data_IF_121187320405
#
_entry.id   IF_121187320405
#
_cell.length_a   1.000
_cell.length_b   1.000
_cell.length_c   1.000
_cell.angle_alpha   90.00
_cell.angle_beta   90.00
_cell.angle_gamma   90.00
#
_symmetry.space_group_name_H-M   'P 1'
#
loop_
_entity.id
_entity.type
_entity.pdbx_description
1 polymer ?
#
# COMPACT_ATOMS: atom_id res chain seq x y z
N UNK A 1 -11.23 -13.59 -54.74
CA UNK A 1 -12.04 -14.34 -54.15
C UNK A 1 -12.20 -14.55 -52.37
N UNK A 2 -12.83 -13.56 -51.87
CA UNK A 2 -13.17 -12.94 -50.83
C UNK A 2 -13.27 -14.48 -49.73
N UNK A 3 -12.48 -15.10 -49.68
CA UNK A 3 -12.88 -16.21 -48.51
C UNK A 3 -12.86 -15.99 -46.80
N UNK A 4 -13.82 -15.73 -46.27
CA UNK A 4 -14.22 -15.92 -45.23
C UNK A 4 -14.08 -14.24 -44.27
N UNK A 5 -15.36 -13.93 -43.81
CA UNK A 5 -15.60 -13.18 -42.82
C UNK A 5 -14.55 -12.55 -41.85
N UNK A 6 -13.83 -12.10 -42.49
CA UNK A 6 -12.38 -10.76 -41.89
C UNK A 6 -13.07 -9.29 -41.76
N UNK A 7 -13.33 -8.77 -41.13
CA UNK A 7 -13.85 -7.83 -40.38
C UNK A 7 -12.50 -6.47 -40.67
N UNK A 8 -11.82 -5.98 -41.15
CA UNK A 8 -10.93 -5.36 -40.88
C UNK A 8 -10.92 -4.26 -39.61
N UNK A 9 -10.38 -3.91 -38.57
CA UNK A 9 -10.60 -2.56 -37.90
C UNK A 9 -10.48 -1.57 -38.73
N UNK A 10 -11.85 -1.02 -38.57
CA UNK A 10 -12.32 0.24 -39.43
C UNK A 10 -11.09 1.35 -38.52
N UNK A 11 -10.08 2.02 -39.62
CA UNK A 11 -9.01 2.61 -39.66
C UNK A 11 -9.87 4.36 -39.29
N UNK A 12 -11.05 4.43 -38.64
CA UNK A 12 -11.38 6.09 -38.09
C UNK A 12 -10.84 6.44 -37.30
N UNK A 13 -10.05 5.66 -36.12
CA UNK A 13 -9.26 6.06 -35.38
C UNK A 13 -7.81 6.35 -35.40
N UNK A 14 -7.48 5.74 -37.00
CA UNK A 14 -5.95 5.64 -36.81
C UNK A 14 -5.63 7.55 -37.91
N UNK A 15 -6.97 8.08 -38.03
CA UNK A 15 -6.47 9.49 -38.65
C UNK A 15 -6.91 10.09 -37.69
N UNK A 16 -7.10 10.41 -36.86
CA UNK A 16 -7.67 11.36 -35.25
C UNK A 16 -5.99 10.97 -34.17
N UNK A 17 -4.72 11.73 -34.84
CA UNK A 17 -4.17 11.88 -33.68
C UNK A 17 -4.92 11.64 -32.26
N UNK A 18 -4.21 10.38 -31.78
CA UNK A 18 -4.86 10.23 -30.27
C UNK A 18 -4.64 11.12 -29.15
N UNK A 19 -5.71 11.31 -28.62
CA UNK A 19 -5.28 12.86 -27.48
C UNK A 19 -4.33 12.47 -26.55
N UNK A 20 -3.78 13.78 -25.83
CA UNK A 20 -2.83 13.01 -24.98
C UNK A 20 -3.12 12.55 -23.76
N UNK A 21 -4.12 12.90 -22.95
CA UNK A 21 -4.52 11.72 -22.06
C UNK A 21 -4.91 10.00 -22.82
N UNK A 22 -5.80 9.81 -24.08
CA UNK A 22 -5.32 8.29 -24.69
C UNK A 22 -4.00 7.99 -24.38
N UNK A 23 -3.15 8.47 -25.42
CA UNK A 23 -1.64 8.09 -25.37
C UNK A 23 -1.16 7.64 -24.03
N UNK A 24 -1.43 8.76 -23.05
CA UNK A 24 -0.57 8.70 -21.38
C UNK A 24 -1.41 7.26 -20.94
N UNK A 25 -2.24 7.34 -20.88
CA UNK A 25 -3.21 6.24 -20.27
C UNK A 25 -3.55 4.75 -21.20
N UNK A 26 -2.70 4.82 -23.13
CA UNK A 26 -2.74 3.87 -23.50
C UNK A 26 -4.52 3.77 -24.04
N UNK A 27 -5.06 4.39 -24.01
CA UNK A 27 -6.77 3.95 -23.98
C UNK A 27 -7.50 3.60 -25.34
N UNK A 28 -5.74 4.38 -26.18
CA UNK A 28 -6.13 4.28 -27.67
C UNK A 28 -5.96 2.43 -28.50
N UNK A 29 -5.52 1.71 -27.41
CA UNK A 29 -5.16 0.23 -27.51
C UNK A 29 -6.62 -0.59 -27.32
N UNK A 30 -7.20 -0.26 -26.39
CA UNK A 30 -8.51 -0.81 -26.05
C UNK A 30 -9.10 -1.40 -27.20
N UNK A 31 -9.12 -0.88 -28.27
CA UNK A 31 -9.96 -1.65 -29.60
C UNK A 31 -9.40 -3.22 -29.89
N UNK A 32 -7.62 -2.76 -30.32
CA UNK A 32 -6.95 -3.70 -30.64
C UNK A 32 -6.97 -5.00 -29.59
N UNK A 33 -7.04 -4.75 -28.20
CA UNK A 33 -7.30 -5.64 -26.65
C UNK A 33 -8.18 -6.51 -27.06
N UNK A 34 -10.13 -5.73 -26.90
CA UNK A 34 -10.83 -5.99 -27.31
C UNK A 34 -11.06 -7.01 -27.99
N UNK A 35 -10.48 -7.05 -29.58
CA UNK A 35 -10.63 -7.74 -30.65
C UNK A 35 -9.77 -8.74 -30.46
N UNK A 36 -8.72 -9.07 -29.81
CA UNK A 36 -7.53 -9.93 -28.98
C UNK A 36 -8.09 -10.81 -28.34
N UNK A 37 -9.53 -10.18 -27.63
CA UNK A 37 -9.95 -11.15 -26.49
C UNK A 37 -10.99 -12.31 -27.38
N UNK A 38 -11.79 -11.94 -28.19
CA UNK A 38 -12.58 -12.55 -29.09
C UNK A 38 -12.08 -13.69 -30.29
N UNK A 39 -10.71 -13.07 -30.91
CA UNK A 39 -10.02 -13.74 -31.88
C UNK A 39 -8.83 -13.62 -31.92
N UNK A 40 -8.07 -14.62 -32.34
CA UNK A 40 -6.50 -14.68 -32.74
C UNK A 40 -6.47 -13.09 -33.54
N UNK A 41 -5.72 -12.47 -33.44
CA UNK A 41 -4.47 -11.11 -34.23
C UNK A 41 -4.03 -11.28 -35.40
N UNK A 42 -4.23 -11.12 -36.29
CA UNK A 42 -3.17 -11.30 -37.72
C UNK A 42 -2.74 -10.39 -38.25
N UNK A 43 -1.31 -10.37 -38.99
CA UNK A 43 -0.49 -8.77 -38.79
C UNK A 43 -1.11 -7.64 -39.42
N UNK A 44 -2.73 -7.98 -40.16
CA UNK A 44 -3.24 -6.96 -41.01
C UNK A 44 -4.20 -6.14 -39.95
N UNK A 45 -4.15 -6.75 -38.68
CA UNK A 45 -5.36 -5.87 -37.97
C UNK A 45 -4.14 -4.87 -36.97
N UNK A 46 -2.70 -4.42 -36.74
CA UNK A 46 -2.26 -3.32 -36.94
C UNK A 46 -2.69 -2.37 -37.38
N UNK A 47 -2.19 -1.41 -36.83
CA UNK A 47 -1.81 0.03 -37.35
C UNK A 47 -0.90 0.12 -38.09
N UNK A 48 -1.24 0.61 -39.30
CA UNK A 48 0.50 1.00 -40.12
C UNK A 48 1.33 2.04 -38.84
N UNK A 49 2.49 1.94 -39.26
CA UNK A 49 3.26 3.30 -38.41
C UNK A 49 2.86 4.59 -38.73
N UNK A 50 2.77 5.35 -37.57
CA UNK A 50 3.07 6.67 -38.22
C UNK A 50 4.45 7.35 -39.11
N UNK A 51 4.17 8.24 -39.93
CA UNK A 51 5.01 8.84 -40.55
C UNK A 51 6.32 8.80 -39.97
N UNK A 52 6.52 9.56 -38.40
CA UNK A 52 7.26 10.53 -37.58
C UNK A 52 8.07 9.18 -37.17
N UNK A 53 8.07 7.49 -36.88
CA UNK A 53 8.14 6.65 -36.59
C UNK A 53 9.03 5.52 -37.63
N UNK A 54 8.74 6.34 -38.88
CA UNK A 54 9.51 5.37 -40.20
C UNK A 54 10.85 4.96 -39.89
N UNK A 55 11.55 4.42 -40.17
CA UNK A 55 13.15 4.19 -40.25
C UNK A 55 13.62 5.90 -41.26
N UNK A 56 13.27 5.78 -42.16
CA UNK A 56 13.55 6.96 -43.32
C UNK A 56 13.28 8.19 -42.87
N UNK A 57 12.14 8.38 -41.98
CA UNK A 57 12.03 9.98 -41.52
C UNK A 57 13.07 10.03 -40.34
N UNK A 58 12.89 9.16 -39.73
CA UNK A 58 14.14 9.22 -38.42
C UNK A 58 15.47 9.65 -38.29
N UNK A 59 15.63 8.36 -39.46
CA UNK A 59 17.27 8.63 -40.22
C UNK A 59 17.88 9.89 -40.74
N UNK A 60 16.78 10.62 -41.47
CA UNK A 60 16.88 11.79 -42.49
C UNK A 60 16.75 12.77 -41.23
N UNK A 61 15.70 12.59 -40.09
CA UNK A 61 15.83 13.71 -39.05
C UNK A 61 17.18 13.62 -38.71
N UNK A 62 17.86 12.54 -37.79
CA UNK A 62 18.83 12.43 -36.97
C UNK A 62 20.30 12.74 -38.38
N UNK A 63 20.40 12.83 -39.37
CA UNK A 63 21.46 12.73 -40.39
C UNK A 63 21.06 14.67 -40.35
N UNK A 64 20.76 15.62 -40.60
CA UNK A 64 20.04 16.60 -40.44
C UNK A 64 20.86 17.65 -39.02
N UNK A 65 20.33 17.13 -38.18
CA UNK A 65 21.09 17.41 -36.74
C UNK A 65 22.27 17.17 -36.27
N UNK A 66 22.60 16.02 -37.16
CA UNK A 66 24.00 15.62 -36.55
C UNK A 66 25.43 16.14 -37.49
N UNK A 67 25.18 16.76 -38.47
CA UNK A 67 25.36 17.61 -39.40
C UNK A 67 25.76 19.05 -39.12
N UNK A 68 24.27 19.15 -38.58
CA UNK A 68 24.23 21.10 -37.68
C UNK A 68 24.78 20.73 -36.44
N UNK A 69 25.07 19.86 -35.77
CA UNK A 69 26.42 19.64 -34.47
C UNK A 69 27.50 19.87 -34.91
N UNK A 70 28.21 18.64 -35.91
CA UNK A 70 29.29 18.86 -36.51
C UNK A 70 29.93 20.10 -37.05
N UNK A 71 29.00 21.09 -37.51
CA UNK A 71 29.47 22.79 -38.28
C UNK A 71 29.49 23.14 -37.21
N UNK A 72 28.16 23.63 -35.89
CA UNK A 72 29.18 24.17 -34.44
C UNK A 72 29.62 23.76 -33.65
N UNK A 73 30.19 22.78 -33.71
CA UNK A 73 31.53 22.12 -33.14
C UNK A 73 32.83 22.64 -33.80
N UNK A 74 32.81 22.44 -35.30
CA UNK A 74 34.01 22.96 -35.82
C UNK A 74 34.29 24.56 -35.27
N UNK A 75 33.53 25.58 -35.58
CA UNK A 75 33.08 27.11 -35.14
C UNK A 75 33.51 27.08 -34.05
N UNK A 76 33.28 26.43 -32.68
CA UNK A 76 33.48 26.53 -31.06
C UNK A 76 34.74 25.62 -30.93
N UNK A 77 35.50 24.77 -32.08
CA UNK A 77 36.72 24.02 -31.41
C UNK A 77 36.35 22.93 -30.40
N UNK A 78 34.73 22.09 -30.33
CA UNK A 78 34.77 21.55 -29.24
C UNK A 78 34.47 20.57 -29.93
N UNK A 79 34.52 19.06 -29.13
CA UNK A 79 33.87 17.52 -29.76
C UNK A 79 32.44 17.62 -29.82
N UNK A 80 32.28 16.95 -31.10
CA UNK A 80 30.70 16.70 -31.20
C UNK A 80 30.48 15.43 -30.17
N UNK A 81 29.13 15.38 -30.12
CA UNK A 81 28.77 14.60 -28.88
C UNK A 81 27.15 14.00 -29.43
N UNK A 82 27.30 12.60 -30.38
CA UNK A 82 26.17 11.90 -30.66
C UNK A 82 24.57 12.04 -30.06
N UNK A 83 25.21 11.35 -28.60
CA UNK A 83 23.86 11.92 -27.73
C UNK A 83 23.31 13.04 -27.50
N UNK A 84 23.72 14.21 -27.91
CA UNK A 84 23.08 15.28 -28.14
C UNK A 84 22.08 15.54 -29.84
N UNK A 85 22.69 14.72 -30.55
CA UNK A 85 22.25 15.02 -31.84
C UNK A 85 20.79 13.49 -31.71
N UNK A 86 21.15 12.75 -30.89
CA UNK A 86 20.24 11.46 -30.96
C UNK A 86 19.09 12.24 -29.87
N UNK A 87 18.96 13.05 -28.55
CA UNK A 87 18.05 13.24 -27.94
C UNK A 87 17.34 14.51 -28.83
N UNK A 88 18.02 14.93 -29.33
CA UNK A 88 17.32 16.23 -30.09
C UNK A 88 16.51 15.96 -31.53
N UNK A 89 17.02 14.99 -31.90
CA UNK A 89 16.41 14.01 -33.16
C UNK A 89 15.36 13.53 -32.74
N UNK A 90 14.45 13.46 -31.40
CA UNK A 90 13.34 12.84 -31.15
C UNK A 90 12.28 13.71 -31.33
N UNK A 91 10.81 13.75 -31.62
CA UNK A 91 10.18 14.38 -31.85
C UNK A 91 8.98 14.94 -31.19
N UNK A 92 9.22 16.53 -30.74
CA UNK A 92 8.88 17.59 -29.68
C UNK A 92 7.50 17.65 -28.74
N UNK A 93 6.65 16.49 -29.43
CA UNK A 93 5.47 15.94 -28.63
C UNK A 93 5.87 14.87 -27.76
N UNK A 94 6.92 14.31 -28.02
CA UNK A 94 7.45 13.16 -26.97
C UNK A 94 8.14 13.44 -25.85
N UNK A 95 8.51 14.52 -25.72
CA UNK A 95 9.71 15.48 -24.39
C UNK A 95 8.51 15.50 -23.13
N UNK A 96 7.20 15.53 -23.55
CA UNK A 96 6.32 15.85 -22.61
C UNK A 96 5.38 15.02 -22.15
N UNK A 97 5.78 13.70 -22.70
CA UNK A 97 5.05 12.13 -22.45
C UNK A 97 6.31 11.86 -21.48
N UNK A 98 7.77 11.76 -22.04
CA UNK A 98 8.72 11.43 -21.03
C UNK A 98 9.20 12.29 -19.78
N UNK A 99 8.87 13.27 -20.01
CA UNK A 99 8.59 14.23 -18.26
C UNK A 99 7.47 13.90 -17.98
N UNK A 100 6.17 13.48 -18.16
CA UNK A 100 5.59 13.24 -17.05
C UNK A 100 5.65 11.96 -16.87
N UNK A 101 6.08 10.93 -17.33
CA UNK A 101 6.84 9.66 -16.78
C UNK A 101 7.29 9.69 -15.90
N UNK A 102 8.89 10.56 -16.22
CA UNK A 102 9.40 10.85 -14.97
C UNK A 102 9.04 11.49 -14.00
N UNK A 103 8.23 12.35 -14.24
CA UNK A 103 7.64 13.39 -12.50
C UNK A 103 6.52 12.42 -11.94
N UNK A 104 6.08 11.29 -12.65
CA UNK A 104 5.47 9.74 -12.22
C UNK A 104 6.28 9.19 -11.42
N UNK A 105 7.44 8.88 -11.67
CA UNK A 105 8.56 7.79 -11.02
C UNK A 105 8.96 8.51 -10.10
N UNK A 106 9.21 10.02 -10.23
CA UNK A 106 9.66 10.79 -8.80
C UNK A 106 8.67 10.82 -7.87
N UNK A 107 7.43 11.12 -8.19
CA UNK A 107 6.41 11.59 -7.18
C UNK A 107 6.47 9.89 -5.84
N UNK A 108 6.39 8.83 -6.93
CA UNK A 108 6.47 7.49 -6.59
C UNK A 108 7.79 7.37 -5.33
N UNK A 109 8.75 7.78 -5.67
CA UNK A 109 10.15 7.18 -5.16
C UNK A 109 10.18 8.50 -3.87
N UNK A 110 8.91 9.77 -3.73
CA UNK A 110 9.63 10.90 -2.86
C UNK A 110 8.40 10.17 -2.03
N UNK A 111 7.28 9.80 -2.47
CA UNK A 111 6.07 8.92 -1.44
C UNK A 111 6.71 8.20 -0.93
N UNK A 112 7.21 6.23 -1.32
CA UNK A 112 7.64 5.81 -0.94
C UNK A 112 8.82 5.93 0.77
N UNK A 113 9.86 6.89 0.27
CA UNK A 113 10.55 7.22 1.17
C UNK A 113 9.82 7.98 2.00
N UNK A 114 9.16 8.78 2.03
CA UNK A 114 8.14 9.76 2.78
C UNK A 114 7.65 8.76 3.67
N UNK A 115 7.04 7.73 3.61
CA UNK A 115 6.21 6.97 4.27
C UNK A 115 7.12 6.00 5.13
N UNK A 116 8.15 5.20 4.79
CA UNK A 116 9.48 5.08 5.32
C UNK A 116 9.99 5.43 6.86
N UNK A 117 10.51 6.94 6.31
CA UNK A 117 10.81 8.09 7.15
C UNK A 117 9.49 8.19 8.23
N UNK A 118 8.11 8.17 8.01
CA UNK A 118 7.58 8.47 8.65
C UNK A 118 7.27 7.42 9.71
N UNK A 119 7.65 6.05 8.74
CA UNK A 119 7.35 4.76 10.16
C UNK A 119 8.50 4.54 10.95
N UNK A 120 9.84 4.70 10.57
CA UNK A 120 10.86 5.14 11.56
C UNK A 120 10.64 6.13 13.20
N UNK A 121 9.93 7.61 12.60
CA UNK A 121 10.05 8.69 13.39
C UNK A 121 8.95 7.93 14.31
N UNK A 122 8.03 7.91 13.68
CA UNK A 122 6.77 7.18 14.73
C UNK A 122 7.48 6.12 15.53
N UNK A 123 8.28 5.22 15.36
CA UNK A 123 8.92 3.85 16.23
C UNK A 123 9.32 4.35 17.21
N UNK A 124 10.54 5.21 16.65
CA UNK A 124 11.67 5.70 17.32
C UNK A 124 10.83 6.56 18.83
N UNK A 125 9.75 6.88 18.40
CA UNK A 125 8.99 7.88 19.12
C UNK A 125 8.39 7.15 20.06
N UNK A 126 7.79 5.91 19.44
CA UNK A 126 7.13 5.35 20.41
C UNK A 126 8.44 4.24 21.54
N UNK A 127 9.31 4.26 21.19
CA UNK A 127 10.08 3.57 22.57
C UNK A 127 10.48 4.70 22.84
N UNK A 128 10.94 5.53 22.92
CA UNK A 128 11.29 6.96 23.84
C UNK A 128 10.54 7.41 24.65
N UNK A 129 8.50 7.71 24.22
CA UNK A 129 7.55 7.48 25.77
C UNK A 129 7.37 6.36 25.98
N UNK A 130 7.94 5.46 25.32
CA UNK A 130 7.96 4.09 26.33
C UNK A 130 8.88 3.41 27.28
N UNK A 131 9.93 3.77 26.85
CA UNK A 131 11.28 3.96 27.84
C UNK A 131 11.23 5.44 29.04
N UNK A 132 10.71 6.09 28.74
CA UNK A 132 10.07 7.18 29.82
C UNK A 132 9.25 6.76 30.54
N UNK A 133 8.03 6.69 29.67
CA UNK A 133 6.91 5.94 31.03
C UNK A 133 7.12 4.63 31.67
N UNK A 134 7.85 3.81 31.88
CA UNK A 134 8.89 2.83 31.88
C UNK A 134 9.32 3.20 33.19
N UNK A 135 10.33 4.53 33.02
CA UNK A 135 11.34 4.95 33.91
C UNK A 135 10.81 5.84 34.74
N UNK A 136 9.53 6.24 34.43
CA UNK A 136 8.78 7.24 35.84
C UNK A 136 7.81 5.88 36.27
N UNK A 137 7.06 5.00 35.98
CA UNK A 137 6.88 4.17 36.55
C UNK A 137 7.36 3.29 37.92
N UNK A 138 9.04 2.91 37.37
CA UNK A 138 9.39 2.55 37.98
C UNK A 138 10.08 3.52 38.92
N UNK A 139 10.50 4.93 39.20
CA UNK A 139 10.57 5.73 39.79
C UNK A 139 9.30 5.80 41.15
N UNK A 140 7.96 6.21 40.19
CA UNK A 140 7.01 6.08 41.42
C UNK A 140 6.68 4.46 42.79
N UNK A 141 7.37 3.56 41.97
CA UNK A 141 6.81 2.35 42.97
C UNK A 141 8.23 2.62 43.83
N UNK A 142 9.56 2.85 43.49
CA UNK A 142 10.50 2.89 44.36
C UNK A 142 10.12 4.10 45.46
N UNK A 143 9.18 5.28 45.90
CA UNK A 143 8.63 6.04 46.38
C UNK A 143 7.09 5.82 47.13
N UNK A 144 6.53 4.52 46.83
CA UNK A 144 5.41 3.92 47.24
C UNK A 144 5.58 3.16 48.79
N UNK A 145 5.07 3.52 49.79
CA UNK A 145 5.00 2.39 50.60
C UNK A 145 4.45 0.78 50.91
N UNK A 146 5.03 0.10 51.14
CA UNK A 146 4.40 -1.43 51.20
C UNK A 146 3.06 -1.26 50.93
N UNK A 147 2.06 -0.26 52.19
CA UNK A 147 1.10 -0.93 52.42
C UNK A 147 0.05 -0.24 50.92
N UNK A 148 0.48 1.00 50.21
CA UNK A 148 0.16 1.09 48.59
C UNK A 148 0.41 0.17 47.82
N UNK A 149 1.46 -0.30 48.43
CA UNK A 149 1.99 -1.19 46.80
C UNK A 149 1.47 -2.91 47.20
N UNK A 150 1.18 -3.34 47.91
CA UNK A 150 -0.11 -4.13 48.21
C UNK A 150 -1.36 -3.97 47.65
N UNK A 151 -1.92 -2.81 48.16
CA UNK A 151 -3.03 -2.42 47.41
C UNK A 151 -3.19 -2.77 46.03
N UNK A 152 -2.19 -1.47 45.21
CA UNK A 152 -2.52 -2.23 44.04
C UNK A 152 -1.46 -3.46 43.83
N UNK A 153 -1.78 -4.95 43.60
CA UNK A 153 -1.49 -5.93 43.44
C UNK A 153 -0.36 -5.75 42.20
N UNK A 154 0.94 -6.51 42.91
CA UNK A 154 2.10 -6.42 42.40
C UNK A 154 2.14 -7.13 40.84
N UNK A 155 1.32 -7.91 40.45
CA UNK A 155 0.55 -8.04 39.02
C UNK A 155 0.06 -6.81 38.17
N UNK A 156 -0.91 -5.94 38.49
CA UNK A 156 -1.11 -4.72 37.95
C UNK A 156 -0.03 -4.37 37.69
N UNK A 157 0.92 -3.92 38.18
CA UNK A 157 1.73 -3.09 37.81
C UNK A 157 3.05 -3.71 36.60
N UNK A 158 3.18 -4.74 37.05
CA UNK A 158 4.05 -5.64 35.82
C UNK A 158 3.31 -6.05 34.37
N UNK A 159 1.80 -5.95 34.82
CA UNK A 159 1.02 -5.78 33.26
C UNK A 159 0.80 -4.77 32.80
N UNK A 160 0.82 -3.55 33.63
CA UNK A 160 1.14 -2.26 32.77
C UNK A 160 2.41 -2.18 32.39
N UNK A 161 2.99 -2.65 33.06
CA UNK A 161 4.62 -2.06 32.40
C UNK A 161 4.84 -3.26 31.15
N UNK A 162 4.24 -4.62 31.05
CA UNK A 162 4.35 -5.46 29.93
C UNK A 162 3.85 -5.54 28.90
N UNK A 163 1.94 -4.87 29.11
CA UNK A 163 1.21 -4.75 28.36
C UNK A 163 1.20 -3.36 27.71
N UNK A 164 0.94 -2.63 28.19
CA UNK A 164 0.09 -1.51 28.00
C UNK A 164 1.20 -0.41 27.82
N UNK A 165 2.28 -0.48 28.42
CA UNK A 165 3.48 0.28 27.94
C UNK A 165 4.56 -0.37 26.51
N UNK A 166 4.37 -1.54 26.62
CA UNK A 166 4.73 -2.38 25.50
C UNK A 166 3.70 -1.63 24.31
N UNK A 167 2.11 -1.97 24.29
CA UNK A 167 1.80 -1.85 22.90
C UNK A 167 1.59 -0.25 22.60
N UNK A 168 2.05 0.54 23.26
CA UNK A 168 1.97 2.17 23.40
C UNK A 168 3.42 2.14 22.27
N UNK A 169 4.42 1.37 22.75
CA UNK A 169 5.86 1.85 21.84
C UNK A 169 5.51 0.74 20.76
N UNK A 170 4.83 0.29 19.92
CA UNK A 170 4.85 -0.76 18.75
C UNK A 170 4.40 -0.42 17.90
N UNK A 171 2.72 0.06 18.64
CA UNK A 171 1.24 0.66 17.39
C UNK A 171 1.03 1.93 17.77
N UNK A 172 0.78 1.97 19.15
CA UNK A 172 0.00 3.41 19.51
C UNK A 172 0.05 4.34 18.44
N UNK A 173 1.33 5.18 18.33
CA UNK A 173 1.52 6.63 17.42
C UNK A 173 1.90 6.47 16.67
N UNK A 174 1.98 5.17 15.63
CA UNK A 174 1.72 4.49 14.43
C UNK A 174 0.74 4.66 13.69
N UNK A 175 -0.38 4.72 14.26
CA UNK A 175 -1.57 4.02 14.21
C UNK A 175 -2.68 5.75 14.70
N UNK A 176 -2.14 6.36 15.45
CA UNK A 176 -2.78 7.84 15.33
C UNK A 176 -2.31 8.66 14.94
N UNK A 177 -0.98 8.74 14.00
CA UNK A 177 -0.94 9.76 13.21
C UNK A 177 -0.96 9.34 11.75
N UNK A 178 -1.08 8.06 11.31
CA UNK A 178 -1.49 7.51 10.41
C UNK A 178 -3.18 7.90 9.85
N UNK A 179 -4.08 7.53 11.17
CA UNK A 179 -5.34 7.76 11.44
C UNK A 179 -5.34 9.35 11.14
N UNK A 180 -4.85 9.91 11.64
CA UNK A 180 -4.70 11.82 11.36
C UNK A 180 -4.85 11.86 9.41
N UNK A 181 -3.75 11.31 9.15
CA UNK A 181 -3.31 11.70 7.75
C UNK A 181 -4.21 10.93 7.15
N UNK A 182 -4.53 9.91 6.98
CA UNK A 182 -5.70 8.83 5.95
C UNK A 182 -6.79 9.68 6.25
N UNK A 183 -7.40 9.93 6.74
CA UNK A 183 -8.96 11.27 7.29
C UNK A 183 -8.63 12.47 6.46
N UNK A 184 -7.59 12.77 6.58
CA UNK A 184 -7.42 14.34 5.70
C UNK A 184 -7.46 14.03 4.16
N UNK A 185 -6.94 12.25 3.92
CA UNK A 185 -6.53 12.19 2.54
C UNK A 185 -7.94 11.62 2.12
N UNK A 186 -8.80 11.41 2.50
CA UNK A 186 -9.97 10.87 2.84
C UNK A 186 -10.98 11.98 2.12
N UNK A 187 -10.90 13.03 3.06
CA UNK A 187 -11.91 14.22 2.09
C UNK A 187 -11.36 14.64 1.14
N UNK A 188 -9.44 15.08 0.62
CA UNK A 188 -9.07 15.40 -0.22
C UNK A 188 -9.51 14.29 -1.67
N UNK A 189 -9.86 13.13 -1.39
CA UNK A 189 -10.01 12.57 -2.74
C UNK A 189 -11.21 12.37 -2.50
N UNK A 190 -12.02 12.71 -1.69
CA UNK A 190 -13.60 12.96 -2.10
C UNK A 190 -13.97 13.86 -2.84
N UNK A 191 -12.94 15.46 -2.55
CA UNK A 191 -13.23 16.55 -2.94
C UNK A 191 -13.29 16.29 -4.94
N UNK A 192 -11.93 15.90 -4.96
CA UNK A 192 -11.02 15.59 -5.97
C UNK A 192 -12.11 15.16 -6.86
N UNK A 193 -13.05 13.63 -6.68
CA UNK A 193 -13.20 12.93 -7.11
C UNK A 193 -14.64 13.68 -7.43
N UNK A 194 -15.33 14.52 -6.28
CA UNK A 194 -16.90 15.34 -6.66
C UNK A 194 -16.43 16.30 -7.89
N UNK A 195 -15.24 16.91 -7.81
CA UNK A 195 -14.72 18.07 -8.39
C UNK A 195 -14.32 17.39 -9.95
N UNK A 196 -13.96 16.52 -10.42
CA UNK A 196 -13.64 15.55 -11.48
C UNK A 196 -14.57 14.85 -12.61
N UNK A 197 -15.14 14.43 -11.71
CA UNK A 197 -16.58 12.88 -11.99
C UNK A 197 -17.62 13.77 -11.70
N UNK A 198 -17.94 14.57 -10.90
CA UNK A 198 -18.61 15.25 -10.99
C UNK A 198 -20.02 14.06 -9.70
N UNK A 199 -21.38 14.84 -9.87
CA UNK A 199 -22.41 13.56 -8.97
C UNK A 199 -22.23 12.49 -8.95
N UNK A 200 -21.76 11.63 -10.31
CA UNK A 200 -21.40 10.27 -10.69
C UNK A 200 -20.80 9.68 -10.14
N UNK A 201 -19.66 10.58 -8.99
CA UNK A 201 -18.80 9.85 -7.76
C UNK A 201 -19.40 9.36 -6.81
N UNK A 202 -20.84 9.80 -6.46
CA UNK A 202 -21.55 10.20 -4.73
C UNK A 202 -22.03 8.88 -4.01
N UNK A 203 -22.34 7.80 -5.06
CA UNK A 203 -22.55 6.37 -5.45
C UNK A 203 -21.15 5.35 -4.26
N UNK A 204 -20.28 5.89 -5.00
CA UNK A 204 -19.31 4.72 -5.08
C UNK A 204 -18.63 5.60 -3.39
N UNK A 205 -19.15 6.79 -2.91
CA UNK A 205 -18.90 7.48 -1.74
C UNK A 205 -19.28 7.00 -0.80
N UNK A 206 -20.77 6.46 -1.05
CA UNK A 206 -22.05 6.10 0.17
C UNK A 206 -21.33 5.13 0.05
N UNK A 207 -21.35 3.89 -1.09
CA UNK A 207 -20.67 2.55 -0.60
C UNK A 207 -19.71 2.67 0.55
N UNK A 208 -18.47 3.11 0.00
CA UNK A 208 -17.69 2.80 0.70
C UNK A 208 -17.98 3.70 2.06
N UNK A 209 -18.44 4.72 2.90
CA UNK A 209 -18.99 5.01 3.99
C UNK A 209 -20.11 3.60 4.95
N UNK A 210 -20.93 2.76 3.94
CA UNK A 210 -21.67 1.63 4.59
C UNK A 210 -20.53 0.74 4.33
N UNK A 211 -19.30 0.67 3.90
CA UNK A 211 -18.51 -0.07 4.70
C UNK A 211 -17.51 -0.17 5.83
N UNK A 212 -17.51 0.91 6.03
CA UNK A 212 -16.98 1.62 8.19
C UNK A 212 -18.09 0.41 8.42
N UNK A 213 -19.06 0.60 8.54
CA UNK A 213 -19.84 -0.05 9.87
C UNK A 213 -19.91 -1.61 9.37
N UNK A 214 -20.05 -1.97 8.38
CA UNK A 214 -19.54 -3.09 8.14
C UNK A 214 -18.64 -3.53 9.33
N UNK A 215 -17.42 -3.05 8.73
CA UNK A 215 -16.05 -3.89 8.95
C UNK A 215 -16.47 -3.07 10.33
N UNK A 216 -17.01 -2.17 11.52
CA UNK A 216 -16.58 -1.92 12.28
C UNK A 216 -17.72 -2.89 13.34
N UNK A 217 -18.57 -3.40 12.53
CA UNK A 217 -19.75 -4.63 13.45
C UNK A 217 -18.75 -5.97 13.60
N UNK A 218 -17.79 -6.32 11.91
CA UNK A 218 -17.19 -7.24 12.11
C UNK A 218 -15.87 -7.01 13.36
N UNK A 219 -14.96 -5.94 13.22
CA UNK A 219 -14.55 -5.87 14.38
C UNK A 219 -14.88 -6.38 15.37
N UNK A 220 -16.13 -5.51 16.07
CA UNK A 220 -17.01 -5.90 17.32
C UNK A 220 -16.78 -7.27 17.75
N UNK A 221 -17.50 -8.25 16.78
CA UNK A 221 -17.63 -9.80 16.82
C UNK A 221 -16.63 -10.50 17.05
N UNK A 222 -15.94 -9.71 16.15
CA UNK A 222 -14.29 -10.32 16.48
C UNK A 222 -13.35 -10.16 17.69
N UNK A 223 -13.78 -8.86 18.39
CA UNK A 223 -13.35 -8.89 19.53
C UNK A 223 -14.01 -9.64 20.37
N UNK A 224 -15.60 -10.01 20.55
CA UNK A 224 -16.13 -10.55 21.45
C UNK A 224 -15.49 -11.76 21.58
N UNK A 225 -15.56 -12.83 20.23
CA UNK A 225 -15.32 -13.81 19.96
C UNK A 225 -13.79 -14.31 20.82
N UNK A 226 -12.70 -13.05 20.38
CA UNK A 226 -11.20 -13.28 21.08
C UNK A 226 -11.25 -13.27 22.61
N UNK A 227 -12.32 -11.99 22.93
CA UNK A 227 -12.44 -12.38 24.15
C UNK A 227 -12.86 -13.40 25.23
N UNK A 228 -13.93 -13.87 24.84
CA UNK A 228 -14.33 -15.08 24.82
C UNK A 228 -13.57 -16.67 24.99
N UNK A 229 -13.06 -16.42 23.67
CA UNK A 229 -11.93 -17.30 23.93
C UNK A 229 -10.48 -17.36 24.80
N UNK A 230 -10.07 -15.99 25.00
CA UNK A 230 -8.70 -15.61 26.10
C UNK A 230 -9.58 -16.32 27.25
N UNK A 231 -11.00 -16.05 27.89
CA UNK A 231 -11.31 -16.75 28.81
C UNK A 231 -11.37 -18.16 29.22
N UNK A 232 -11.87 -18.65 28.06
CA UNK A 232 -12.15 -20.24 27.86
C UNK A 232 -10.47 -20.77 28.67
N UNK A 233 -9.50 -20.15 27.79
CA UNK A 233 -8.41 -20.25 27.62
C UNK A 233 -7.76 -20.69 28.63
N UNK A 234 -8.06 -19.07 29.31
CA UNK A 234 -7.45 -18.70 30.97
C UNK A 234 -7.68 -19.74 32.01
N UNK A 235 -9.09 -20.25 32.16
CA UNK A 235 -9.60 -21.46 32.74
C UNK A 235 -8.75 -22.65 32.61
N UNK A 236 -8.55 -23.07 31.33
CA UNK A 236 -8.08 -24.12 31.14
C UNK A 236 -6.41 -24.02 31.68
N UNK A 237 -5.97 -23.32 31.64
CA UNK A 237 -4.37 -23.29 31.93
C UNK A 237 -4.55 -23.11 33.67
N UNK A 238 -5.46 -22.61 33.78
CA UNK A 238 -5.42 -22.29 35.45
C UNK A 238 -6.05 -23.71 36.01
N UNK A 239 -6.83 -24.46 35.68
CA UNK A 239 -6.86 -26.05 35.82
C UNK A 239 -5.58 -26.88 35.82
N UNK A 240 -5.17 -26.76 34.43
CA UNK A 240 -3.70 -27.37 34.19
C UNK A 240 -2.37 -27.16 35.38
N UNK A 241 -2.53 -25.72 35.66
CA UNK A 241 -1.72 -25.50 37.03
C UNK A 241 -2.09 -26.29 37.77
N UNK A 242 -3.26 -26.34 38.28
CA UNK A 242 -3.60 -26.55 39.73
C UNK A 242 -3.58 -28.29 39.39
N UNK A 243 -4.10 -28.84 38.51
CA UNK A 243 -3.81 -30.21 38.81
C UNK A 243 -1.99 -30.77 38.56
N UNK A 244 -1.50 -30.02 38.10
CA UNK A 244 -0.04 -30.16 38.12
C UNK A 244 1.28 -29.68 39.89
N UNK A 245 0.63 -28.90 40.23
CA UNK A 245 0.84 -28.60 41.54
C UNK A 245 0.19 -29.40 42.72
N UNK A 246 -0.84 -30.35 42.11
CA UNK A 246 -1.65 -30.99 43.11
C UNK A 246 -1.39 -32.99 42.51
N UNK A 247 -0.18 -33.34 41.69
CA UNK A 247 -0.44 -34.24 40.49
C UNK A 247 -0.05 -35.49 41.75
N UNK A 248 0.48 -34.94 43.16
CA UNK A 248 0.62 -36.51 44.03
C UNK A 248 -0.43 -36.83 44.59
N UNK A 249 -1.32 -35.76 44.97
CA UNK A 249 -1.89 -35.72 45.69
C UNK A 249 -3.79 -36.89 44.93
N UNK A 250 -3.63 -35.89 43.23
CA UNK A 250 -4.36 -36.38 42.35
C UNK A 250 -4.00 -38.17 41.95
N UNK A 251 -2.93 -38.10 41.56
CA UNK A 251 -2.33 -39.93 41.07
C UNK A 251 -2.75 -40.93 43.10
N UNK A 252 -2.63 -40.64 44.26
CA UNK A 252 -2.81 -41.24 45.41
C UNK A 252 -4.47 -41.84 45.69
N UNK A 253 -5.17 -40.44 45.08
CA UNK A 253 -6.67 -40.62 45.02
C UNK A 253 -7.28 -41.46 43.61
N UNK A 254 -6.15 -41.60 42.76
CA UNK A 254 -7.04 -42.08 41.76
C UNK A 254 -7.95 -40.82 40.80
N UNK A 255 -7.65 -39.53 40.95
CA UNK A 255 -8.26 -38.58 40.22
C UNK A 255 -7.92 -37.97 39.01
N UNK A 256 -7.58 -38.89 38.36
CA UNK A 256 -7.08 -38.74 36.66
C UNK A 256 -7.88 -38.77 36.66
N UNK A 257 -8.82 -39.03 35.77
CA UNK A 257 -9.78 -39.35 34.83
C UNK A 257 -10.74 -38.15 35.07
N UNK A 258 -11.03 -37.80 36.81
CA UNK A 258 -12.04 -36.11 36.49
C UNK A 258 -11.82 -35.14 36.74
N UNK A 259 -10.28 -35.40 36.51
CA UNK A 259 -9.23 -33.57 36.36
C UNK A 259 -9.36 -33.92 35.15
N UNK A 260 -9.23 -35.17 34.05
CA UNK A 260 -9.04 -35.06 32.64
C UNK A 260 -10.50 -34.44 31.76
N UNK A 261 -11.51 -35.27 32.64
CA UNK A 261 -12.99 -34.38 32.14
C UNK A 261 -13.32 -33.42 32.70
N UNK A 262 -12.90 -32.73 33.47
CA UNK A 262 -13.11 -30.93 33.57
C UNK A 262 -12.07 -30.23 33.20
N UNK A 263 -10.78 -30.62 32.65
CA UNK A 263 -10.25 -29.98 31.55
C UNK A 263 -11.02 -30.10 30.16
N UNK A 264 -11.02 -31.39 29.33
CA UNK A 264 -12.21 -31.38 28.35
C UNK A 264 -12.76 -30.63 27.60
N UNK A 265 -14.11 -30.25 29.33
CA UNK A 265 -15.12 -29.81 29.61
C UNK A 265 -14.61 -27.66 28.89
N UNK A 266 -13.51 -27.53 29.67
CA UNK A 266 -13.32 -25.88 29.64
C UNK A 266 -12.67 -25.93 28.42
N UNK A 267 -12.76 -26.73 26.93
CA UNK A 267 -12.32 -26.74 26.00
C UNK A 267 -13.23 -26.25 24.79
#
# INVERSE_FOLDING_TARGET
>A
MERNGYKKITSDAGTKKASFVSLLFFQWMNNVFKTGSERALQENDFLPLPEDNTSSFVITSLQAKWEKEQTKCKENVEKPRLWKSVISATPRHNYLLYGCAVAMGFSELIGALSLHHLGYRCEVMGIRIGSALKGLVYGKILLLSKTALFEFTTGHVIDLVSNDVQRLDEHTINFMLYGVFSFLQLIAAAFLMAYLIGWQSLPGLIFFCLLLPYFAVLSHVGAKLRHRTALVSDCRISLMNQALAGIRAIKTHTWEDEYRKKIKDAR
#
